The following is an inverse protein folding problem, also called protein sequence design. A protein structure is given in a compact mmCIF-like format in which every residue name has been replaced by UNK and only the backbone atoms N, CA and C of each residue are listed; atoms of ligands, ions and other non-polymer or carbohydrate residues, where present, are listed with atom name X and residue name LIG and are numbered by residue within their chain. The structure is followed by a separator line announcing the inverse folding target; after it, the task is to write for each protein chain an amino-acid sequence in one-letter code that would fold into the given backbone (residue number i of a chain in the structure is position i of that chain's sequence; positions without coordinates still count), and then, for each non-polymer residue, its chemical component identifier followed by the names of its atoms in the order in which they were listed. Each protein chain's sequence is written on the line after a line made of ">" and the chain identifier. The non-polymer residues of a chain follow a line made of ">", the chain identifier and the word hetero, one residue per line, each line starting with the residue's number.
data_IF_268270522055
#
_entry.id   IF_268270522055
#
_cell.length_a   1.000
_cell.length_b   1.000
_cell.length_c   1.000
_cell.angle_alpha   90.00
_cell.angle_beta   90.00
_cell.angle_gamma   90.00
#
_symmetry.space_group_name_H-M   'P 1'
#
loop_
_entity.id
_entity.type
_entity.pdbx_description
1 polymer ?
#
# COMPACT_ATOMS: atom_id res chain seq x y z
N UNK A 1 2.92 -36.23 -12.49
CA UNK A 1 2.38 -35.31 -11.24
C UNK A 1 3.17 -34.53 -10.74
N UNK A 2 3.61 -33.76 -10.70
CA UNK A 2 4.98 -32.76 -10.39
C UNK A 2 4.36 -31.61 -8.66
N UNK A 3 4.33 -32.40 -7.74
CA UNK A 3 4.45 -32.21 -6.57
C UNK A 3 5.81 -30.71 -6.13
N UNK A 4 4.97 -29.75 -6.31
CA UNK A 4 6.20 -28.61 -6.50
C UNK A 4 5.81 -28.28 -4.69
N UNK A 5 6.48 -29.27 -4.38
CA UNK A 5 6.89 -28.59 -2.73
C UNK A 5 7.12 -27.28 -2.63
N UNK A 6 5.94 -26.80 -1.30
CA UNK A 6 6.15 -25.63 -1.13
C UNK A 6 7.39 -25.07 -0.46
N UNK A 7 8.11 -23.84 -1.35
CA UNK A 7 9.22 -23.27 -0.44
C UNK A 7 8.54 -22.44 0.44
N UNK A 8 8.75 -22.50 1.43
CA UNK A 8 8.44 -20.97 2.51
C UNK A 8 8.47 -19.60 1.87
N UNK A 9 7.73 -19.33 0.91
CA UNK A 9 7.98 -18.08 0.51
C UNK A 9 7.63 -16.74 1.31
N UNK A 10 8.82 -16.67 1.84
CA UNK A 10 8.97 -15.12 2.74
C UNK A 10 8.35 -14.50 1.55
N UNK A 11 7.46 -13.46 1.99
CA UNK A 11 6.35 -12.76 1.02
C UNK A 11 6.79 -11.13 1.35
N UNK A 12 7.91 -10.80 0.72
CA UNK A 12 7.74 -9.26 1.42
C UNK A 12 6.30 -8.53 1.43
N UNK A 13 6.44 -7.92 2.30
CA UNK A 13 4.96 -6.85 2.59
C UNK A 13 4.52 -5.77 3.46
N UNK A 14 4.40 -4.97 3.38
CA UNK A 14 4.13 -3.83 4.25
C UNK A 14 3.09 -3.52 5.32
N UNK A 15 1.87 -4.00 5.17
CA UNK A 15 0.34 -4.40 5.94
C UNK A 15 -0.24 -3.16 5.68
N UNK A 16 -0.60 -2.90 4.75
CA UNK A 16 -1.75 -1.55 3.75
C UNK A 16 -2.72 -2.94 2.93
N UNK A 17 -4.11 -1.91 2.75
CA UNK A 17 -4.97 -2.49 1.52
C UNK A 17 -4.46 -1.19 0.81
N UNK A 18 -4.60 -1.14 -0.49
CA UNK A 18 -4.14 0.30 -1.17
C UNK A 18 -5.15 -0.36 -2.43
N UNK A 19 -5.62 1.07 -3.33
CA UNK A 19 -6.07 0.92 -4.74
C UNK A 19 -5.40 1.94 -5.52
N UNK A 20 -5.62 1.66 -6.88
CA UNK A 20 -5.07 2.61 -7.97
C UNK A 20 -5.67 3.74 -7.99
N UNK A 21 -4.96 5.02 -7.90
CA UNK A 21 -5.75 6.23 -7.86
C UNK A 21 -5.48 6.33 -9.38
N UNK A 22 -6.54 7.01 -10.00
CA UNK A 22 -6.64 7.80 -11.77
C UNK A 22 -6.53 8.76 -11.21
N UNK A 23 -6.46 9.58 -12.49
CA UNK A 23 -7.26 11.21 -12.59
C UNK A 23 -8.75 11.14 -12.59
N UNK A 24 -8.87 10.19 -13.37
CA UNK A 24 -10.80 9.82 -13.31
C UNK A 24 -11.21 9.74 -12.21
N UNK A 25 -10.31 8.65 -11.53
CA UNK A 25 -11.29 8.07 -10.71
C UNK A 25 -11.22 9.58 -9.45
N UNK A 26 -9.98 10.39 -8.95
CA UNK A 26 -10.20 11.16 -8.26
C UNK A 26 -10.79 12.39 -8.42
N UNK A 27 -11.07 12.50 -9.56
CA UNK A 27 -12.27 13.61 -10.24
C UNK A 27 -13.33 13.36 -9.82
N UNK A 28 -13.82 12.36 -10.02
CA UNK A 28 -15.21 11.19 -9.69
C UNK A 28 -15.33 11.01 -8.21
N UNK A 29 -14.62 10.93 -7.10
CA UNK A 29 -14.54 10.68 -5.63
C UNK A 29 -14.62 12.77 -5.23
N UNK A 30 -13.79 13.51 -5.79
CA UNK A 30 -14.14 15.23 -5.37
C UNK A 30 -15.59 15.79 -6.01
N UNK A 31 -16.10 15.15 -6.80
CA UNK A 31 -17.77 15.63 -7.56
C UNK A 31 -18.60 14.67 -6.54
N UNK A 32 -17.99 14.12 -5.66
CA UNK A 32 -19.06 12.76 -4.63
C UNK A 32 -19.32 14.06 -3.41
N UNK A 33 -20.59 14.17 -3.17
CA UNK A 33 -20.80 14.94 -2.18
C UNK A 33 -20.47 14.80 -0.13
N UNK A 34 -20.64 13.23 -0.77
CA UNK A 34 -20.39 12.35 0.09
C UNK A 34 -18.94 11.71 0.71
N UNK A 35 -18.20 12.64 -0.28
CA UNK A 35 -16.50 12.15 -0.08
C UNK A 35 -15.71 12.78 0.98
N UNK A 36 -15.30 11.95 1.63
CA UNK A 36 -14.60 12.34 3.01
C UNK A 36 -13.27 12.98 2.99
N UNK A 37 -12.81 12.65 1.64
CA UNK A 37 -11.23 12.67 1.56
C UNK A 37 -11.17 13.91 -0.06
N UNK A 38 -10.48 14.40 -0.27
CA UNK A 38 -10.22 15.35 -1.48
C UNK A 38 -8.98 14.33 -1.92
N UNK A 39 -9.22 14.09 -3.46
CA UNK A 39 -7.95 13.09 -3.63
C UNK A 39 -7.36 14.52 -5.26
N UNK A 40 -6.11 14.41 -5.14
CA UNK A 40 -5.23 15.13 -5.72
C UNK A 40 -5.66 14.47 -7.20
N UNK A 41 -6.13 14.91 -8.49
CA UNK A 41 -6.45 14.36 -9.60
C UNK A 41 -5.11 13.76 -10.51
N UNK A 42 -4.16 12.79 -9.96
CA UNK A 42 -3.30 12.52 -9.97
C UNK A 42 -3.39 11.08 -10.37
N UNK A 43 -2.27 10.01 -10.82
CA UNK A 43 -1.87 8.64 -11.10
C UNK A 43 -1.23 8.26 -9.84
N UNK A 44 -1.30 7.29 -9.11
CA UNK A 44 -1.00 6.64 -7.72
C UNK A 44 -1.28 5.74 -6.91
N UNK A 45 -1.22 5.09 -5.43
CA UNK A 45 -1.40 4.28 -4.90
C UNK A 45 -2.13 5.06 -3.66
N UNK A 46 -3.74 4.83 -3.72
CA UNK A 46 -4.08 5.29 -1.88
C UNK A 46 -4.20 4.01 -1.22
N UNK A 47 -3.67 4.39 -0.28
CA UNK A 47 -3.93 3.52 1.00
C UNK A 47 -5.34 4.05 1.63
N UNK A 48 -6.22 2.33 1.73
CA UNK A 48 -7.50 2.44 2.16
C UNK A 48 -7.41 2.03 3.43
N UNK A 49 -6.45 1.00 3.54
CA UNK A 49 -6.59 0.71 4.91
C UNK A 49 -4.99 0.19 5.19
N UNK A 50 -4.67 0.68 6.79
CA UNK A 50 -3.25 0.24 7.65
C UNK A 50 -3.30 -1.03 8.32
N UNK A 51 -2.75 -2.07 8.28
CA UNK A 51 -3.25 -2.77 9.23
C UNK A 51 -2.77 -2.92 10.32
N UNK A 52 -2.72 -3.04 11.92
CA UNK A 52 -2.58 -2.69 13.16
C UNK A 52 -1.25 -4.11 12.78
N UNK A 53 -0.51 -3.40 14.32
CA UNK A 53 0.89 -4.43 14.31
C UNK A 53 1.87 -4.55 12.85
N UNK A 54 1.77 -3.65 11.58
CA UNK A 54 2.33 -3.44 10.72
C UNK A 54 3.63 -2.54 10.59
N UNK A 55 4.42 -2.64 9.87
CA UNK A 55 5.84 -2.03 9.21
C UNK A 55 5.11 -0.65 8.79
N UNK A 56 3.66 -1.01 8.27
CA UNK A 56 2.93 0.35 7.49
C UNK A 56 2.46 1.61 8.78
N UNK A 57 1.52 0.58 9.86
CA UNK A 57 1.33 1.57 10.79
C UNK A 57 2.34 2.06 12.15
N UNK A 58 3.57 1.11 11.89
CA UNK A 58 5.11 1.73 12.91
C UNK A 58 5.64 2.99 12.11
N UNK A 59 5.23 3.04 11.02
CA UNK A 59 5.77 4.12 9.68
C UNK A 59 4.73 5.65 10.00
N UNK A 60 3.83 5.32 10.49
CA UNK A 60 2.70 6.26 10.95
C UNK A 60 1.93 7.05 9.42
N UNK A 61 1.78 5.44 8.39
CA UNK A 61 0.97 5.78 7.54
C UNK A 61 -0.29 5.54 8.00
N UNK A 62 -1.33 6.54 7.21
CA UNK A 62 -2.37 6.86 7.34
C UNK A 62 -3.73 6.29 6.45
N UNK A 63 -5.10 5.84 6.64
CA UNK A 63 -6.03 5.76 5.37
C UNK A 63 -6.13 7.10 5.31
N UNK A 64 -5.98 7.42 3.47
CA UNK A 64 -6.21 8.41 2.61
C UNK A 64 -4.91 9.22 2.32
N UNK A 65 -3.73 8.50 2.68
CA UNK A 65 -2.64 8.65 1.99
C UNK A 65 -2.26 8.46 0.33
N UNK A 66 -2.12 9.42 -0.23
CA UNK A 66 -1.82 8.84 -1.47
C UNK A 66 0.08 8.59 -2.05
N UNK A 67 0.20 7.62 -1.86
CA UNK A 67 1.56 7.22 -2.29
C UNK A 67 1.53 7.54 -3.49
N UNK A 68 2.70 8.50 -4.18
CA UNK A 68 3.21 8.36 -4.77
C UNK A 68 5.11 8.54 -5.78
N UNK A 69 5.79 7.68 -4.89
CA UNK A 69 6.75 7.78 -4.97
C UNK A 69 7.39 6.46 -3.96
N UNK A 70 7.78 5.63 -4.67
CA UNK A 70 8.39 4.37 -3.30
C UNK A 70 10.13 5.21 -3.64
N UNK A 71 11.41 5.10 -2.90
CA UNK A 71 12.61 5.56 -3.52
C UNK A 71 12.42 6.88 -4.36
N UNK A 72 13.60 6.28 -5.64
CA UNK A 72 13.20 6.98 -6.65
C UNK A 72 12.15 6.41 -7.87
N UNK A 73 11.47 5.36 -7.89
CA UNK A 73 10.33 5.18 -8.40
C UNK A 73 9.28 5.45 -8.11
N UNK A 74 8.74 6.61 -9.59
CA UNK A 74 7.41 7.45 -9.16
C UNK A 74 6.22 5.77 -9.45
N UNK A 75 5.33 5.95 -8.62
CA UNK A 75 4.32 5.06 -8.90
C UNK A 75 2.99 5.34 -9.46
N UNK A 76 2.65 5.03 -10.55
CA UNK A 76 1.23 4.76 -11.11
C UNK A 76 0.32 4.01 -10.66
N UNK A 77 0.57 2.97 -10.19
CA UNK A 77 -0.69 1.90 -10.13
C UNK A 77 -0.02 0.84 -8.61
N UNK A 78 -0.99 0.46 -8.08
CA UNK A 78 -0.65 -0.68 -6.75
C UNK A 78 0.00 -1.43 -8.01
N UNK A 79 0.22 -2.17 -8.56
CA UNK A 79 0.56 -3.36 -9.48
C UNK A 79 2.50 -2.95 -9.22
N UNK A 80 2.68 -1.80 -9.56
CA UNK A 80 4.17 -1.36 -9.35
C UNK A 80 4.50 -1.29 -8.06
N UNK A 81 3.62 -1.04 -6.88
CA UNK A 81 4.10 -1.15 -5.77
C UNK A 81 4.34 -2.57 -5.45
N UNK A 82 3.01 -3.31 -5.36
CA UNK A 82 3.55 -4.71 -5.01
C UNK A 82 4.51 -5.32 -5.69
N UNK A 83 4.98 -5.12 -7.15
CA UNK A 83 6.71 -5.61 -7.90
C UNK A 83 7.40 -5.54 -6.56
N UNK A 84 7.50 -3.67 -7.05
CA UNK A 84 8.78 -3.49 -6.01
C UNK A 84 8.90 -3.83 -4.84
N UNK A 85 8.14 -3.86 -4.20
CA UNK A 85 7.97 -4.84 -2.41
C UNK A 85 8.44 -6.01 -2.47
N UNK A 86 7.96 -6.61 -3.78
CA UNK A 86 8.01 -8.15 -3.47
C UNK A 86 9.64 -8.30 -3.98
N UNK A 87 10.08 -7.84 -4.77
CA UNK A 87 11.64 -7.22 -4.92
C UNK A 87 12.74 -7.03 -3.91
N UNK A 88 12.08 -6.23 -2.56
CA UNK A 88 12.90 -6.20 -1.77
C UNK A 88 13.52 -7.16 -0.92
N UNK A 89 14.45 -6.57 0.48
CA UNK A 89 14.58 -7.78 1.20
C UNK A 89 13.71 -7.15 2.21
N UNK A 90 13.44 -8.64 3.20
CA UNK A 90 12.57 -8.43 4.17
C UNK A 90 13.72 -7.90 5.12
N UNK A 91 13.37 -6.75 5.96
CA UNK A 91 14.67 -5.39 6.82
C UNK A 91 14.91 -4.29 6.10
N UNK A 92 14.60 -4.47 4.78
CA UNK A 92 14.89 -3.21 3.89
C UNK A 92 13.56 -1.77 4.28
N UNK A 93 14.27 -0.88 4.31
CA UNK A 93 13.56 0.42 4.70
C UNK A 93 13.36 1.44 3.62
N UNK A 94 12.35 1.68 3.02
CA UNK A 94 11.83 1.91 1.85
C UNK A 94 11.46 3.38 1.94
N UNK A 95 11.69 4.61 1.03
CA UNK A 95 11.09 5.97 1.83
C UNK A 95 10.31 6.28 0.69
N UNK A 96 8.95 6.63 1.02
CA UNK A 96 7.35 6.61 0.42
C UNK A 96 7.03 8.07 0.91
N UNK A 97 6.99 8.26 -0.84
CA UNK A 97 6.65 10.20 -0.72
C UNK A 97 5.03 9.74 -0.97
N UNK A 98 4.35 10.20 0.09
CA UNK A 98 3.03 10.75 0.06
C UNK A 98 2.55 12.17 -0.27
N UNK A 99 0.89 11.58 -0.53
CA UNK A 99 0.48 13.35 -0.19
C UNK A 99 -0.39 12.99 0.73
N UNK A 100 -1.01 13.72 1.62
CA UNK A 100 -2.12 14.28 2.63
C UNK A 100 -1.86 15.27 2.96
N UNK A 101 -3.78 15.69 2.81
CA UNK A 101 -4.07 17.06 2.55
C UNK A 101 -3.33 17.91 1.94
N UNK A 102 -3.16 17.61 0.67
CA UNK A 102 -2.94 18.22 0.02
C UNK A 102 -0.83 18.59 0.06
N UNK A 103 -0.48 18.18 1.21
CA UNK A 103 0.90 18.26 2.00
C UNK A 103 1.77 17.03 1.59
N UNK A 104 3.02 17.73 0.46
CA UNK A 104 3.55 16.04 0.76
C UNK A 104 4.79 15.60 2.05
N UNK A 105 4.31 14.02 2.44
CA UNK A 105 4.79 13.70 3.23
C UNK A 105 6.08 12.69 2.39
N UNK A 106 7.29 12.68 3.68
CA UNK A 106 8.02 11.01 3.66
C UNK A 106 8.04 10.47 4.48
N UNK A 107 7.63 9.35 4.50
CA UNK A 107 7.56 8.25 5.96
C UNK A 107 8.64 6.58 5.11
N UNK A 108 8.96 6.33 5.98
CA UNK A 108 10.56 5.36 6.15
C UNK A 108 9.80 3.83 6.51
N UNK A 109 9.67 3.47 5.47
CA UNK A 109 8.79 2.04 5.76
C UNK A 109 9.70 0.70 5.42
N UNK A 110 9.40 -0.07 6.86
CA UNK A 110 10.04 -1.55 6.84
C UNK A 110 9.51 -2.04 5.92
N UNK A 111 10.07 -3.52 4.96
CA UNK A 111 9.51 -4.38 4.78
C UNK A 111 9.49 -5.67 5.91
N UNK A 112 8.53 -6.33 5.95
CA UNK A 112 8.28 -7.39 6.64
C UNK A 112 7.82 -8.70 5.96
N UNK A 113 7.88 -9.91 6.91
CA UNK A 113 7.70 -11.08 6.38
C UNK A 113 6.46 -11.31 6.36
N UNK A 114 5.51 -11.27 5.59
CA UNK A 114 4.09 -11.97 5.97
C UNK A 114 3.88 -13.09 6.44
N UNK A 115 5.08 -14.43 6.68
CA UNK A 115 4.54 -15.25 7.33
C UNK A 115 4.91 -15.09 9.29
N UNK A 116 4.89 -14.08 9.35
CA UNK A 116 5.11 -13.91 10.95
C UNK A 116 3.83 -12.78 11.41
N UNK A 117 2.76 -12.91 10.55
CA UNK A 117 1.44 -12.26 11.08
C UNK A 117 0.32 -13.40 11.34
N UNK A 118 0.02 -13.11 12.67
CA UNK A 118 -0.97 -13.81 12.75
C UNK A 118 -2.48 -13.23 12.29
N UNK A 119 -2.51 -12.44 11.28
CA UNK A 119 -3.44 -11.84 10.82
C UNK A 119 -4.45 -13.02 10.80
N UNK A 120 -5.32 -12.67 11.44
CA UNK A 120 -7.05 -13.33 11.24
C UNK A 120 -7.40 -12.35 10.28
N UNK A 121 -7.15 -13.07 9.04
CA UNK A 121 -7.88 -12.57 7.68
C UNK A 121 -8.91 -13.13 7.45
N UNK A 122 -9.88 -12.82 8.45
CA UNK A 122 -11.32 -14.12 7.88
C UNK A 122 -11.59 -13.93 6.24
N UNK A 123 -11.48 -14.59 5.86
CA UNK A 123 -11.71 -14.80 4.20
C UNK A 123 -12.85 -14.14 4.08
N UNK A 124 -13.59 -12.79 3.88
CA UNK A 124 -14.94 -12.56 3.20
C UNK A 124 -15.96 -13.18 2.43
N UNK A 125 -15.98 -14.06 2.95
CA UNK A 125 -16.95 -15.28 2.48
C UNK A 125 -18.60 -14.18 2.41
N UNK A 126 -18.30 -13.38 2.24
CA UNK A 126 -19.63 -12.60 1.73
C UNK A 126 -20.49 -13.74 0.54
N UNK A 127 -21.41 -14.44 0.74
CA UNK A 127 -21.91 -15.41 0.33
C UNK A 127 -23.33 -14.99 -0.26
#
# INVERSE_FOLDING_TARGET
>A
VVEKKGRERKSPFVGIKMLTLTPTLAKENNQNPDASIILPEISGVLVTHVFPDTPAEASGLLIGDLITQLNDLTLQNNEQFRQYVAERNIGEVLQVKVIRDNTVKYFDIEVGDFHQMDINIEPDHSR
#
